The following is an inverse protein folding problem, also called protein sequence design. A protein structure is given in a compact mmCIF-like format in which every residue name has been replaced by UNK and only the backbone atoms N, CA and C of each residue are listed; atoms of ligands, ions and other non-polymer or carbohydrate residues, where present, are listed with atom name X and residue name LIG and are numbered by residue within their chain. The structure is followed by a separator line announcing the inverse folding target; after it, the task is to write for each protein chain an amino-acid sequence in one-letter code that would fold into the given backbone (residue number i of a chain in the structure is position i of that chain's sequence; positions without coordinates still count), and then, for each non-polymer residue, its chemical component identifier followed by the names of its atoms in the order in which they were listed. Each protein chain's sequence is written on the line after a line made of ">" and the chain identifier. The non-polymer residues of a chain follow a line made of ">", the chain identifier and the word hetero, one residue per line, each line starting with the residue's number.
data_IF_895878671416
#
_entry.id   IF_895878671416
#
_cell.length_a   1.000
_cell.length_b   1.000
_cell.length_c   1.000
_cell.angle_alpha   90.00
_cell.angle_beta   90.00
_cell.angle_gamma   90.00
#
_symmetry.space_group_name_H-M   'P 1'
#
loop_
_entity.id
_entity.type
_entity.pdbx_description
1 polymer ?
#
# COMPACT_ATOMS: atom_id res chain seq x y z
N UNK A 1 38.52 10.33 -47.93
CA UNK A 1 37.05 11.07 -47.48
C UNK A 1 35.58 10.53 -47.70
N UNK A 2 35.22 10.49 -47.40
CA UNK A 2 33.44 9.58 -47.31
C UNK A 2 33.58 8.72 -46.00
N UNK A 3 32.92 9.10 -45.07
CA UNK A 3 32.34 8.04 -44.69
C UNK A 3 31.43 8.69 -43.13
N UNK A 4 30.59 9.90 -42.92
CA UNK A 4 29.84 10.83 -42.10
C UNK A 4 28.61 10.80 -42.59
N UNK A 5 27.95 9.75 -43.48
CA UNK A 5 25.79 10.19 -43.52
C UNK A 5 25.24 8.54 -43.50
N UNK A 6 25.82 8.14 -42.06
CA UNK A 6 25.14 6.54 -42.20
C UNK A 6 24.50 6.68 -40.63
N UNK A 7 24.78 7.70 -39.75
CA UNK A 7 24.10 7.06 -38.76
C UNK A 7 22.76 7.88 -38.16
N UNK A 8 22.47 8.88 -39.14
CA UNK A 8 21.28 9.72 -38.48
C UNK A 8 20.37 8.85 -39.01
N UNK A 9 19.96 7.84 -40.03
CA UNK A 9 18.89 7.55 -40.73
C UNK A 9 17.92 6.52 -40.14
N UNK A 10 19.06 5.69 -39.02
CA UNK A 10 18.01 5.02 -38.27
C UNK A 10 17.92 5.07 -37.05
N UNK A 11 18.53 6.18 -35.94
CA UNK A 11 17.65 6.22 -35.14
C UNK A 11 16.49 7.12 -35.25
N UNK A 12 16.19 7.96 -35.95
CA UNK A 12 15.01 8.29 -36.49
C UNK A 12 13.31 7.56 -36.56
N UNK A 13 13.89 5.98 -37.19
CA UNK A 13 12.70 5.06 -37.50
C UNK A 13 12.55 4.20 -36.31
N UNK A 14 13.43 4.47 -35.65
CA UNK A 14 13.31 3.58 -33.98
C UNK A 14 12.45 4.48 -32.86
N UNK A 15 12.39 5.72 -33.16
CA UNK A 15 11.43 6.46 -32.35
C UNK A 15 10.05 6.49 -32.65
N UNK A 16 9.84 6.11 -34.16
CA UNK A 16 8.37 6.51 -34.55
C UNK A 16 7.60 5.08 -34.47
N UNK A 17 8.04 3.97 -34.27
CA UNK A 17 7.79 2.13 -34.05
C UNK A 17 7.50 2.65 -32.21
N UNK A 18 7.83 2.84 -31.66
CA UNK A 18 7.69 3.02 -30.21
C UNK A 18 6.29 3.99 -29.51
N UNK A 19 6.70 4.80 -30.40
CA UNK A 19 5.28 5.73 -29.90
C UNK A 19 3.94 5.59 -30.49
N UNK A 20 3.81 4.93 -31.72
CA UNK A 20 3.08 3.90 -32.05
C UNK A 20 1.97 2.74 -31.46
N UNK A 21 3.10 2.30 -30.86
CA UNK A 21 2.35 0.95 -30.56
C UNK A 21 2.07 1.26 -28.84
N UNK A 22 2.62 2.38 -28.19
CA UNK A 22 2.34 2.57 -26.54
C UNK A 22 0.34 3.42 -26.76
N UNK A 23 0.51 4.12 -27.86
CA UNK A 23 -1.22 4.71 -28.27
C UNK A 23 -2.07 3.53 -28.89
N UNK A 24 -1.66 2.91 -29.40
CA UNK A 24 -2.92 2.02 -29.72
C UNK A 24 -3.46 0.68 -28.92
N UNK A 25 -1.92 0.53 -27.89
CA UNK A 25 -2.46 -0.50 -26.68
C UNK A 25 -3.52 0.66 -25.79
N UNK A 26 -3.32 1.69 -25.61
CA UNK A 26 -4.54 2.95 -24.40
C UNK A 26 -5.50 2.64 -25.34
N UNK A 27 -5.82 2.66 -26.48
CA UNK A 27 -7.26 2.97 -27.24
C UNK A 27 -7.58 1.56 -27.29
N UNK A 28 -6.82 0.09 -27.31
CA UNK A 28 -7.98 -1.19 -27.15
C UNK A 28 -8.52 -1.59 -25.64
N UNK A 29 -8.09 -0.57 -24.59
CA UNK A 29 -8.00 -0.81 -23.25
C UNK A 29 -9.29 0.09 -23.28
N UNK A 30 -10.00 1.20 -23.71
CA UNK A 30 -10.76 1.90 -23.62
C UNK A 30 -11.87 1.36 -24.28
N UNK A 31 -11.97 0.50 -25.61
CA UNK A 31 -12.85 -0.07 -26.06
C UNK A 31 -13.31 -1.11 -25.23
N UNK A 32 -12.58 -1.94 -24.32
CA UNK A 32 -12.97 -2.60 -23.55
C UNK A 32 -14.08 -1.81 -22.29
N UNK A 33 -13.81 -1.19 -21.96
CA UNK A 33 -14.51 -0.58 -21.24
C UNK A 33 -16.07 0.02 -21.66
N UNK A 34 -16.12 0.56 -23.22
CA UNK A 34 -17.50 1.41 -23.60
C UNK A 34 -17.89 0.24 -23.81
N UNK A 35 -17.70 -1.60 -24.06
CA UNK A 35 -18.72 -2.26 -24.27
C UNK A 35 -19.21 -2.70 -22.74
N UNK A 36 -18.79 -2.73 -21.54
CA UNK A 36 -19.54 -3.21 -20.30
C UNK A 36 -20.43 -2.13 -20.24
N UNK A 37 -19.77 -0.88 -20.22
CA UNK A 37 -20.93 0.38 -20.09
C UNK A 37 -22.12 0.69 -20.70
N UNK A 38 -22.04 -0.22 -22.36
CA UNK A 38 -23.10 -0.31 -23.06
C UNK A 38 -23.90 -1.61 -22.75
N UNK A 39 -23.43 -2.54 -22.21
CA UNK A 39 -24.05 -3.12 -21.65
C UNK A 39 -24.81 -3.58 -20.29
N UNK A 40 -24.42 -2.96 -19.14
CA UNK A 40 -25.09 -2.57 -17.85
C UNK A 40 -25.56 -0.99 -17.71
N UNK A 41 -25.16 -0.52 -18.53
CA UNK A 41 -25.93 0.93 -18.42
C UNK A 41 -25.63 2.06 -17.23
N UNK A 42 -24.30 1.47 -17.29
CA UNK A 42 -23.95 1.94 -15.33
C UNK A 42 -21.90 2.48 -15.88
N UNK A 43 -22.46 3.56 -15.99
CA UNK A 43 -20.46 4.48 -16.49
C UNK A 43 -20.10 3.97 -15.09
N UNK A 44 -19.00 3.72 -15.26
CA UNK A 44 -17.96 3.78 -14.51
C UNK A 44 -17.43 4.93 -13.71
N UNK A 45 -17.66 5.22 -12.31
CA UNK A 45 -17.35 5.98 -11.65
C UNK A 45 -15.81 6.72 -11.34
N UNK A 46 -15.10 5.44 -11.82
CA UNK A 46 -13.47 5.03 -11.51
C UNK A 46 -13.00 4.07 -12.30
N UNK A 47 -11.83 3.62 -12.57
CA UNK A 47 -11.09 2.52 -12.67
C UNK A 47 -9.72 2.96 -12.37
N UNK A 48 -9.68 1.32 -11.77
CA UNK A 48 -8.38 1.49 -11.43
C UNK A 48 -7.34 0.31 -12.06
N UNK A 49 -6.63 0.54 -12.50
CA UNK A 49 -5.13 -0.52 -13.10
C UNK A 49 -4.56 -0.90 -12.46
N UNK A 50 -4.47 -2.33 -12.35
CA UNK A 50 -3.07 -2.58 -11.31
C UNK A 50 -2.69 -4.13 -11.73
N UNK A 51 -1.51 -4.69 -11.61
CA UNK A 51 -0.94 -5.93 -11.59
C UNK A 51 -0.87 -6.65 -10.46
N UNK A 52 -1.33 -7.88 -10.39
CA UNK A 52 -1.03 -8.83 -9.99
C UNK A 52 0.35 -9.42 -9.68
N UNK A 53 1.39 -9.82 -9.50
CA UNK A 53 2.76 -10.30 -9.55
C UNK A 53 2.67 -11.83 -9.59
N UNK A 54 3.00 -11.91 -8.85
CA UNK A 54 2.81 -13.66 -8.07
C UNK A 54 1.36 -14.44 -7.56
N UNK A 55 1.11 -15.49 -7.39
CA UNK A 55 0.18 -16.04 -6.45
C UNK A 55 0.66 -17.12 -6.25
N UNK A 56 0.29 -17.90 -5.52
CA UNK A 56 -0.04 -19.62 -5.07
C UNK A 56 -0.40 -20.31 -6.16
N UNK A 57 0.17 -21.28 -6.30
CA UNK A 57 -0.24 -22.29 -7.49
C UNK A 57 -1.55 -23.00 -6.75
N UNK A 58 -2.34 -23.22 -7.52
CA UNK A 58 -3.98 -23.88 -7.54
C UNK A 58 -5.18 -22.48 -6.79
N UNK A 59 -5.17 -21.26 -7.10
CA UNK A 59 -6.22 -20.66 -7.01
C UNK A 59 -7.15 -21.19 -7.78
N UNK A 60 -8.23 -21.28 -7.95
CA UNK A 60 -9.61 -21.77 -8.62
C UNK A 60 -10.39 -20.69 -9.36
N UNK A 61 -10.58 -19.53 -8.14
CA UNK A 61 -11.18 -18.61 -8.87
C UNK A 61 -10.64 -17.27 -8.19
N UNK A 62 -9.61 -16.34 -8.33
CA UNK A 62 -9.13 -15.42 -8.28
C UNK A 62 -9.82 -13.94 -8.82
N UNK A 63 -9.62 -13.17 -8.17
CA UNK A 63 -10.44 -11.99 -8.28
C UNK A 63 -9.40 -11.02 -7.37
N UNK A 64 -9.44 -9.82 -8.24
CA UNK A 64 -9.12 -8.68 -7.68
C UNK A 64 -10.68 -7.85 -6.80
N UNK A 65 -10.48 -7.07 -5.48
CA UNK A 65 -11.36 -6.39 -5.08
C UNK A 65 -11.01 -5.31 -4.64
N UNK A 66 -11.84 -3.98 -4.21
CA UNK A 66 -12.04 -3.06 -3.43
C UNK A 66 -12.94 -3.26 -2.23
N UNK A 67 -12.07 -2.66 -1.12
CA UNK A 67 -12.57 -3.06 -0.10
C UNK A 67 -12.76 -1.08 0.69
N UNK A 68 -13.99 -0.48 1.22
CA UNK A 68 -14.19 0.93 2.21
C UNK A 68 -13.81 0.32 3.11
N UNK A 69 -12.46 1.44 3.52
CA UNK A 69 -12.02 1.00 5.21
C UNK A 69 -12.61 2.52 5.78
N UNK A 70 -13.36 2.71 7.42
CA UNK A 70 -13.45 3.45 7.99
C UNK A 70 -11.88 4.24 8.65
N UNK A 71 -11.79 5.03 8.63
CA UNK A 71 -10.33 5.81 8.92
C UNK A 71 -11.41 6.42 10.39
N UNK A 72 -10.78 5.79 11.53
CA UNK A 72 -11.44 6.36 12.54
C UNK A 72 -9.25 6.81 13.69
N UNK A 73 -9.54 8.13 14.44
CA UNK A 73 -8.79 8.22 15.46
C UNK A 73 -7.65 6.65 16.38
N UNK A 74 -8.61 6.05 15.73
CA UNK A 74 -7.84 4.49 16.74
C UNK A 74 -7.70 3.21 15.60
N UNK A 75 -8.34 2.96 14.40
CA UNK A 75 -8.16 2.18 13.72
C UNK A 75 -8.47 1.94 12.43
N UNK A 76 -8.12 1.26 11.59
CA UNK A 76 -8.77 1.03 10.27
C UNK A 76 -9.65 0.21 9.79
N UNK A 77 -10.92 -0.10 10.12
CA UNK A 77 -11.65 -0.96 10.48
C UNK A 77 -12.76 -1.30 8.78
N UNK A 78 -12.19 -2.38 8.22
CA UNK A 78 -12.81 -2.61 6.49
C UNK A 78 -14.28 -2.96 7.06
N UNK A 79 -15.35 -2.40 6.89
CA UNK A 79 -16.62 -2.52 6.87
C UNK A 79 -17.33 -2.64 5.50
N UNK A 80 -16.54 -2.87 3.89
CA UNK A 80 -17.33 -3.21 3.02
C UNK A 80 -16.73 -3.42 1.70
N UNK A 81 -16.54 -4.55 1.24
CA UNK A 81 -16.37 -4.57 -0.29
C UNK A 81 -17.29 -4.64 -1.01
N UNK A 82 -17.06 -3.54 -1.98
CA UNK A 82 -18.29 -3.12 -2.91
C UNK A 82 -18.06 -3.45 -4.49
N UNK A 83 -16.60 -3.54 -5.31
CA UNK A 83 -16.58 -4.36 -6.26
C UNK A 83 -15.70 -5.12 -6.49
N UNK A 84 -15.75 -5.99 -7.36
CA UNK A 84 -14.60 -7.21 -7.67
C UNK A 84 -14.37 -7.50 -9.41
N UNK A 85 -13.58 -7.88 -9.70
CA UNK A 85 -12.91 -8.33 -10.89
C UNK A 85 -12.02 -9.49 -11.07
N UNK A 86 -12.79 -10.75 -11.87
CA UNK A 86 -12.33 -12.40 -12.14
C UNK A 86 -10.91 -11.70 -12.92
N UNK A 87 -9.91 -12.83 -12.17
CA UNK A 87 -8.59 -12.64 -12.37
C UNK A 87 -8.51 -14.44 -13.47
N UNK A 88 -7.83 -14.05 -14.66
CA UNK A 88 -7.51 -15.58 -14.94
C UNK A 88 -6.61 -17.02 -14.35
N UNK A 89 -5.61 -16.04 -13.62
CA UNK A 89 -5.08 -17.10 -12.31
C UNK A 89 -3.75 -16.94 -13.14
N UNK A 90 -3.19 -16.23 -14.11
CA UNK A 90 -2.27 -16.55 -15.01
C UNK A 90 -1.51 -15.37 -14.74
N UNK A 91 -0.25 -15.50 -13.17
CA UNK A 91 0.48 -14.24 -12.95
C UNK A 91 1.89 -14.42 -13.60
N UNK A 92 2.36 -13.06 -13.70
CA UNK A 92 1.91 -11.88 -13.62
C UNK A 92 0.63 -11.87 -14.21
N UNK A 93 -0.52 -10.57 -13.71
CA UNK A 93 -1.27 -10.49 -14.46
C UNK A 93 -1.79 -9.55 -13.99
N UNK A 94 -1.60 -8.10 -14.81
CA UNK A 94 -3.32 -6.88 -15.40
C UNK A 94 -4.41 -7.26 -15.08
N UNK A 95 -4.68 -5.94 -14.24
CA UNK A 95 -6.18 -5.78 -13.69
C UNK A 95 -6.62 -4.72 -14.34
N UNK A 96 -8.22 -4.84 -15.03
CA UNK A 96 -8.81 -3.42 -14.56
C UNK A 96 -10.18 -3.09 -13.45
N UNK A 97 -10.09 -2.52 -12.71
CA UNK A 97 -11.28 -2.86 -11.56
C UNK A 97 -12.02 -1.47 -11.62
N UNK A 98 -13.49 -1.64 -12.42
CA UNK A 98 -14.45 -0.35 -12.36
C UNK A 98 -15.09 -0.12 -11.01
N UNK A 99 -15.40 0.97 -10.89
CA UNK A 99 -15.83 1.53 -9.51
C UNK A 99 -17.53 2.12 -9.56
N UNK A 100 -18.25 1.75 -9.60
CA UNK A 100 -20.15 2.07 -9.97
C UNK A 100 -20.45 2.77 -8.96
N UNK A 101 -20.09 2.39 -7.64
CA UNK A 101 -20.97 3.05 -6.78
C UNK A 101 -20.17 4.22 -6.10
N UNK A 102 -20.22 5.20 -5.11
CA UNK A 102 -19.98 6.17 -4.33
C UNK A 102 -19.57 5.35 -3.17
N UNK A 103 -18.24 5.46 -1.93
CA UNK A 103 -18.36 5.07 -0.75
C UNK A 103 -19.62 5.13 -0.13
N UNK A 104 -19.66 4.48 1.33
CA UNK A 104 -21.26 4.40 1.83
C UNK A 104 -20.52 5.57 2.62
N UNK A 105 -21.77 5.94 3.33
CA UNK A 105 -21.93 7.47 4.16
C UNK A 105 -21.25 7.36 5.22
N UNK A 106 -21.22 5.76 6.22
CA UNK A 106 -20.81 5.59 7.23
C UNK A 106 -19.29 5.55 7.27
N UNK A 107 -18.56 5.33 6.12
CA UNK A 107 -17.20 5.06 6.15
C UNK A 107 -16.53 6.31 5.86
N UNK A 108 -17.33 7.48 5.64
CA UNK A 108 -17.01 8.69 5.32
C UNK A 108 -16.06 9.61 6.27
N UNK A 109 -14.97 9.61 6.36
CA UNK A 109 -14.05 10.16 7.46
C UNK A 109 -14.58 12.06 7.36
N UNK A 110 -15.17 13.01 8.45
CA UNK A 110 -15.06 14.37 7.99
C UNK A 110 -14.23 15.07 8.86
N UNK A 111 -13.42 15.63 8.04
CA UNK A 111 -12.45 16.93 7.90
C UNK A 111 -12.44 18.31 8.11
N UNK A 112 -12.48 18.84 8.98
CA UNK A 112 -12.72 20.09 9.70
C UNK A 112 -11.60 21.17 9.14
N UNK A 113 -11.75 21.78 7.96
CA UNK A 113 -10.15 22.92 8.53
C UNK A 113 -11.13 24.22 8.65
N UNK A 114 -11.01 24.98 9.61
CA UNK A 114 -11.79 26.47 9.74
C UNK A 114 -13.30 26.41 9.07
N UNK A 115 -13.58 26.50 8.46
CA UNK A 115 -15.08 26.72 7.01
C UNK A 115 -14.69 25.51 6.37
N UNK A 116 -14.16 24.90 6.16
CA UNK A 116 -13.93 23.88 5.09
C UNK A 116 -14.35 22.34 5.91
N UNK A 117 -15.22 21.81 5.33
CA UNK A 117 -15.82 20.62 5.51
C UNK A 117 -15.53 19.63 4.23
N UNK A 118 -14.46 18.29 4.43
CA UNK A 118 -14.29 17.62 3.66
C UNK A 118 -14.57 16.21 3.94
N UNK A 119 -15.06 15.46 3.07
CA UNK A 119 -15.44 14.20 3.31
C UNK A 119 -14.47 13.21 2.48
N UNK A 120 -13.50 12.00 3.07
CA UNK A 120 -13.31 11.35 2.67
C UNK A 120 -13.99 9.75 2.93
N UNK A 121 -13.41 9.00 2.08
CA UNK A 121 -13.38 7.54 1.61
C UNK A 121 -12.11 6.83 1.26
N UNK A 122 -11.57 6.10 1.89
CA UNK A 122 -10.53 5.14 1.58
C UNK A 122 -10.64 3.84 1.37
N UNK A 123 -10.59 3.48 0.38
CA UNK A 123 -10.73 2.33 -0.39
C UNK A 123 -9.05 1.25 -0.27
N UNK A 124 -8.97 -0.01 0.12
CA UNK A 124 -7.73 -0.87 -0.15
C UNK A 124 -8.27 -1.52 -1.35
N UNK A 125 -7.36 -1.88 -2.44
CA UNK A 125 -7.19 -3.08 -3.02
C UNK A 125 -6.79 -4.15 -2.65
N UNK A 126 -7.51 -5.52 -2.81
CA UNK A 126 -6.83 -6.13 -2.08
C UNK A 126 -7.44 -7.49 -3.66
N UNK A 127 -6.27 -8.61 -3.21
CA UNK A 127 -6.97 -10.08 -4.23
C UNK A 127 -6.80 -11.24 -3.22
N UNK A 128 -7.97 -11.91 -3.65
CA UNK A 128 -8.48 -13.03 -2.85
C UNK A 128 -8.97 -14.11 -3.60
N UNK A 129 -8.93 -15.11 -3.47
CA UNK A 129 -9.76 -16.56 -3.57
C UNK A 129 -11.47 -16.62 -3.22
N UNK A 130 -12.30 -16.28 -4.23
CA UNK A 130 -13.68 -16.68 -4.02
C UNK A 130 -14.13 -18.06 -4.29
N UNK A 131 -13.99 -18.54 -3.13
CA UNK A 131 -14.10 -20.27 -2.86
C UNK A 131 -15.56 -20.61 -2.94
N UNK A 132 -16.69 -19.95 -2.50
CA UNK A 132 -18.15 -19.94 -2.67
C UNK A 132 -18.42 -20.04 -4.33
N UNK A 133 -17.89 -18.96 -5.02
CA UNK A 133 -18.03 -18.98 -6.48
C UNK A 133 -19.26 -17.72 -6.75
N UNK A 134 -19.22 -16.83 -5.53
CA UNK A 134 -20.33 -15.76 -5.33
C UNK A 134 -20.09 -14.71 -6.41
N UNK A 135 -18.62 -14.15 -6.29
CA UNK A 135 -17.76 -13.38 -6.86
C UNK A 135 -17.87 -12.00 -5.64
N UNK A 136 -18.09 -12.08 -4.90
CA UNK A 136 -17.87 -10.95 -3.70
C UNK A 136 -17.37 -11.67 -2.87
N UNK A 137 -16.49 -10.44 -1.80
CA UNK A 137 -15.74 -11.19 -0.94
C UNK A 137 -16.59 -10.29 0.27
N UNK A 138 -16.60 -10.43 1.37
CA UNK A 138 -17.57 -10.33 2.49
C UNK A 138 -16.12 -9.90 4.07
N UNK A 139 -16.82 -8.78 3.98
CA UNK A 139 -15.68 -8.17 5.64
C UNK A 139 -16.54 -8.43 6.37
N UNK A 140 -16.60 -9.16 8.09
CA UNK A 140 -17.68 -8.29 8.93
C UNK A 140 -16.69 -7.73 10.00
N UNK A 141 -17.55 -7.31 11.45
CA UNK A 141 -16.73 -6.78 12.34
C UNK A 141 -15.35 -7.80 13.25
N UNK A 142 -15.84 -9.13 12.65
CA UNK A 142 -14.64 -10.02 13.03
C UNK A 142 -13.39 -10.65 12.21
N UNK A 143 -13.70 -9.63 11.31
CA UNK A 143 -12.78 -10.48 9.92
C UNK A 143 -13.33 -10.60 8.52
N UNK A 144 -12.63 -11.47 8.31
CA UNK A 144 -12.94 -11.98 6.89
C UNK A 144 -14.30 -13.00 7.16
N UNK A 145 -15.06 -13.29 6.45
CA UNK A 145 -16.49 -14.13 6.39
C UNK A 145 -15.84 -15.23 5.49
N UNK A 146 -15.29 -16.45 6.23
CA UNK A 146 -14.83 -17.87 5.24
C UNK A 146 -15.99 -18.02 4.33
N UNK A 147 -16.13 -18.46 3.42
CA UNK A 147 -15.00 -19.36 3.08
C UNK A 147 -13.78 -18.70 1.75
N UNK A 148 -14.08 -17.20 1.93
CA UNK A 148 -13.18 -16.76 0.84
C UNK A 148 -11.90 -16.44 1.43
N UNK A 149 -10.61 -16.29 0.69
CA UNK A 149 -9.30 -16.16 1.11
C UNK A 149 -8.53 -14.92 0.75
N UNK A 150 -8.30 -13.92 1.00
CA UNK A 150 -7.24 -12.73 0.55
C UNK A 150 -6.03 -13.53 0.30
N UNK A 151 -5.33 -13.32 -0.71
CA UNK A 151 -4.03 -13.52 -0.95
C UNK A 151 -2.85 -12.38 -1.62
N UNK A 152 -3.49 -11.40 -1.69
CA UNK A 152 -2.63 -10.15 -1.76
C UNK A 152 -3.36 -8.74 -1.27
N UNK A 153 -1.96 -7.69 -1.32
CA UNK A 153 -3.14 -6.23 -1.42
C UNK A 153 -1.83 -5.52 -1.96
N UNK A 154 -2.73 -4.09 -1.72
CA UNK A 154 -2.23 -3.26 -2.44
C UNK A 154 -1.65 -2.15 -1.25
N UNK A 155 -0.41 -2.45 -0.40
CA UNK A 155 -0.11 -1.68 0.20
C UNK A 155 0.14 -0.29 0.62
N UNK A 156 0.47 0.55 -0.21
CA UNK A 156 0.63 2.33 -0.02
C UNK A 156 -0.29 2.62 -0.88
N UNK A 157 -0.90 2.06 -1.60
CA UNK A 157 -1.08 2.50 -2.85
C UNK A 157 -2.95 2.47 -2.34
N UNK A 158 -3.79 3.57 -2.72
CA UNK A 158 -5.15 3.46 -2.01
C UNK A 158 -6.08 3.97 -3.04
N UNK A 159 -7.69 3.72 -3.14
CA UNK A 159 -8.31 4.58 -3.75
C UNK A 159 -9.32 5.45 -2.71
N UNK A 160 -8.92 6.37 -2.94
CA UNK A 160 -9.44 7.90 -2.27
C UNK A 160 -10.61 8.44 -3.01
N UNK A 161 -11.86 8.43 -2.11
CA UNK A 161 -12.84 9.43 -2.62
C UNK A 161 -13.13 10.49 -1.51
N UNK A 162 -13.20 12.14 -2.41
CA UNK A 162 -12.78 13.21 -2.34
C UNK A 162 -14.34 13.58 -2.47
N UNK A 163 -14.77 14.09 -1.29
CA UNK A 163 -16.34 14.70 -1.74
C UNK A 163 -15.63 16.16 -1.17
N UNK A 164 -15.38 17.45 -2.01
CA UNK A 164 -15.15 18.80 -1.37
C UNK A 164 -16.13 19.30 -2.57
N UNK A 165 -16.63 20.90 -2.60
CA UNK A 165 -16.75 21.75 -3.04
C UNK A 165 -15.31 21.92 -4.27
N UNK A 166 -16.06 22.71 -5.62
CA UNK A 166 -14.98 22.61 -6.87
C UNK A 166 -14.11 23.47 -6.55
N UNK A 167 -14.20 24.43 -5.68
CA UNK A 167 -13.17 25.81 -5.46
C UNK A 167 -12.43 25.70 -3.76
N UNK A 168 -12.59 24.34 -2.98
CA UNK A 168 -12.52 24.22 -1.56
C UNK A 168 -10.77 23.77 -1.38
N UNK A 169 -10.33 24.75 -0.92
CA UNK A 169 -8.82 24.57 -0.33
C UNK A 169 -8.83 23.33 0.48
N UNK A 170 -8.18 22.50 0.21
CA UNK A 170 -8.17 20.96 1.34
C UNK A 170 -7.28 21.45 2.27
N UNK A 171 -7.32 20.66 3.67
CA UNK A 171 -6.55 20.88 5.22
C UNK A 171 -5.08 20.90 4.14
N UNK A 172 -4.71 21.54 4.97
CA UNK A 172 -3.07 21.86 4.64
C UNK A 172 -2.61 20.45 5.46
N UNK A 173 -1.45 19.64 4.60
CA UNK A 173 -0.63 18.40 4.99
C UNK A 173 -1.33 16.70 5.05
N UNK A 174 -2.42 16.42 4.34
CA UNK A 174 -2.89 15.21 4.29
C UNK A 174 -2.44 14.55 2.98
N UNK A 175 -1.93 16.05 1.66
CA UNK A 175 -1.43 15.80 0.73
C UNK A 175 0.35 16.28 0.43
N UNK A 176 0.68 15.14 -0.21
CA UNK A 176 2.26 16.62 -0.40
C UNK A 176 2.13 17.06 -1.82
N UNK A 177 0.91 17.06 -2.36
CA UNK A 177 0.96 17.65 -3.49
C UNK A 177 -0.45 17.94 -3.53
N UNK A 178 -0.95 18.80 -2.67
CA UNK A 178 -2.36 19.07 -2.60
C UNK A 178 -3.12 19.95 -3.90
N UNK A 179 -2.23 20.71 -4.68
CA UNK A 179 -2.73 21.02 -5.96
C UNK A 179 -3.62 20.07 -6.92
N UNK A 180 -2.94 18.95 -7.01
CA UNK A 180 -3.43 17.74 -7.41
C UNK A 180 -4.72 17.21 -7.08
N UNK A 181 -5.55 17.86 -5.93
CA UNK A 181 -6.49 16.67 -5.33
C UNK A 181 -7.71 18.10 -5.72
N UNK A 182 -8.78 16.82 -5.54
CA UNK A 182 -9.86 17.42 -6.69
C UNK A 182 -11.27 16.75 -6.19
N UNK A 183 -12.31 17.23 -6.37
CA UNK A 183 -13.93 16.30 -5.86
C UNK A 183 -14.11 14.87 -6.64
N UNK A 184 -13.67 14.39 -5.89
CA UNK A 184 -13.70 12.55 -7.01
C UNK A 184 -13.00 11.61 -6.20
N UNK A 185 -12.73 10.75 -7.27
CA UNK A 185 -11.74 9.53 -7.23
C UNK A 185 -10.10 10.03 -7.60
N UNK A 186 -9.66 9.43 -6.30
CA UNK A 186 -8.23 9.33 -6.72
C UNK A 186 -7.60 8.54 -6.54
N UNK A 187 -6.39 7.74 -7.29
CA UNK A 187 -5.35 6.78 -6.53
C UNK A 187 -4.68 7.71 -6.07
N UNK A 188 -4.03 7.44 -4.98
CA UNK A 188 -2.87 7.80 -3.70
C UNK A 188 -1.93 6.68 -3.34
N UNK A 189 -0.70 7.01 -3.14
CA UNK A 189 0.00 6.70 -2.47
C UNK A 189 0.18 6.98 -1.01
N UNK A 190 0.30 6.23 0.13
CA UNK A 190 0.58 6.86 1.37
C UNK A 190 2.40 6.78 1.00
N UNK A 191 2.65 8.20 1.64
CA UNK A 191 4.18 8.61 1.28
C UNK A 191 4.80 8.37 2.97
N UNK A 192 5.16 6.93 3.39
CA UNK A 192 5.47 6.51 5.11
C UNK A 192 6.64 7.79 5.20
N UNK A 193 7.51 8.05 4.81
CA UNK A 193 8.21 9.52 5.25
C UNK A 193 7.46 11.17 5.60
N UNK A 194 6.69 11.24 5.39
CA UNK A 194 5.95 12.35 5.35
C UNK A 194 4.78 12.46 6.10
N UNK A 195 4.02 11.60 6.10
CA UNK A 195 2.94 10.75 6.56
C UNK A 195 1.67 11.14 5.84
N UNK A 196 2.41 11.24 4.78
CA UNK A 196 1.05 12.06 3.64
C UNK A 196 0.47 11.18 2.26
N UNK A 197 -0.28 11.86 1.92
CA UNK A 197 -0.40 11.14 0.71
C UNK A 197 -0.49 11.81 -0.64
N UNK A 198 0.45 11.03 -1.41
CA UNK A 198 0.42 11.51 -3.28
C UNK A 198 -0.46 11.12 -3.43
N UNK A 199 -1.30 12.12 -4.47
CA UNK A 199 -2.28 12.04 -5.60
C UNK A 199 -1.47 11.33 -6.55
N UNK A 200 -1.15 9.87 -7.19
CA UNK A 200 -0.81 9.58 -8.26
C UNK A 200 -1.19 10.15 -9.73
N UNK A 201 -0.12 10.08 -10.67
CA UNK A 201 -0.34 10.39 -11.75
C UNK A 201 -1.58 9.33 -12.81
N UNK A 202 -2.68 10.30 -13.58
CA UNK A 202 -4.11 9.56 -14.18
C UNK A 202 -3.08 7.90 -15.17
N UNK A 203 -3.70 7.09 -15.00
CA UNK A 203 -3.10 5.64 -15.47
C UNK A 203 -2.05 4.79 -14.95
N UNK A 204 -1.82 5.34 -13.60
CA UNK A 204 -0.77 4.85 -13.10
C UNK A 204 -1.67 3.32 -12.34
N UNK A 205 -0.27 2.28 -13.05
CA UNK A 205 -0.58 0.83 -12.66
C UNK A 205 -0.38 0.61 -11.07
N UNK A 206 -0.94 -0.17 -10.54
CA UNK A 206 -1.09 -0.53 -8.89
C UNK A 206 -0.02 -1.86 -9.06
N UNK A 207 0.34 -1.85 -7.86
CA UNK A 207 1.26 -3.07 -7.57
C UNK A 207 0.68 -4.06 -6.65
N UNK A 208 -0.19 -5.00 -6.95
CA UNK A 208 -1.05 -5.96 -6.02
C UNK A 208 0.04 -6.83 -5.64
N UNK A 209 0.90 -6.99 -3.97
CA UNK A 209 1.70 -8.19 -3.78
C UNK A 209 1.14 -9.07 -3.61
N UNK A 210 1.28 -10.49 -3.19
CA UNK A 210 0.73 -11.77 -2.77
C UNK A 210 1.55 -12.13 -1.79
N UNK A 211 0.91 -12.54 -0.44
CA UNK A 211 1.28 -13.19 0.47
C UNK A 211 0.73 -14.57 0.75
N UNK A 212 1.19 -15.70 1.30
CA UNK A 212 0.59 -17.19 1.13
C UNK A 212 -0.57 -16.61 2.61
N UNK A 213 -1.86 -17.22 2.08
CA UNK A 213 -2.47 -17.18 2.65
C UNK A 213 -3.16 -17.53 4.26
N UNK A 214 -2.62 -17.05 5.15
CA UNK A 214 -2.45 -17.33 6.48
C UNK A 214 -4.03 -17.26 6.65
N UNK A 215 -4.27 -17.91 7.71
CA UNK A 215 -5.85 -18.35 8.07
C UNK A 215 -6.17 -17.20 9.07
N UNK A 216 -5.59 -15.76 9.09
CA UNK A 216 -6.32 -14.70 10.14
C UNK A 216 -5.56 -13.42 9.19
N UNK A 217 -7.10 -12.48 9.57
CA UNK A 217 -6.75 -11.44 8.87
C UNK A 217 -7.29 -10.56 10.59
N UNK A 218 -7.11 -9.16 10.69
CA UNK A 218 -6.04 -8.40 10.18
C UNK A 218 -4.65 -9.05 9.93
N UNK A 219 -3.71 -8.92 8.96
CA UNK A 219 -2.43 -9.14 9.29
C UNK A 219 -1.92 -8.53 10.58
N UNK A 220 -1.45 -9.57 11.21
CA UNK A 220 -1.36 -8.82 12.77
C UNK A 220 -0.06 -7.46 12.34
N UNK A 221 -0.53 -6.33 13.42
CA UNK A 221 0.31 -4.83 12.87
C UNK A 221 1.75 -5.09 13.04
N UNK A 222 2.16 -6.17 13.29
CA UNK A 222 4.00 -6.62 13.13
C UNK A 222 4.24 -7.22 11.74
N UNK A 223 2.80 -7.44 10.85
CA UNK A 223 3.21 -7.79 9.28
C UNK A 223 2.94 -6.34 8.42
N UNK A 224 1.85 -5.42 8.89
CA UNK A 224 1.93 -4.25 8.36
C UNK A 224 2.99 -3.26 8.23
N UNK A 225 3.91 -3.47 9.90
CA UNK A 225 5.42 -2.72 9.88
C UNK A 225 6.47 -3.47 8.77
N UNK A 226 6.24 -4.84 8.82
CA UNK A 226 7.78 -5.48 8.17
C UNK A 226 7.53 -4.67 6.50
N UNK A 227 6.01 -4.46 6.13
CA UNK A 227 6.01 -4.29 4.81
C UNK A 227 6.12 -3.05 4.38
N UNK A 228 5.66 -2.04 5.32
CA UNK A 228 5.54 -1.16 5.16
C UNK A 228 7.22 -0.95 5.23
N UNK A 229 8.15 -1.13 6.47
CA UNK A 229 9.35 -0.86 5.79
C UNK A 229 10.12 -1.62 5.01
N UNK A 230 9.79 -2.22 4.00
CA UNK A 230 10.05 -2.93 2.83
C UNK A 230 10.00 -1.68 1.07
N UNK A 231 8.98 -1.37 1.14
CA UNK A 231 8.73 -0.88 0.10
C UNK A 231 8.82 0.59 0.05
N UNK A 232 8.69 1.30 1.19
CA UNK A 232 9.04 2.47 1.39
C UNK A 232 10.70 2.99 1.00
N UNK A 233 11.61 1.77 1.31
CA UNK A 233 13.06 2.19 1.02
C UNK A 233 14.13 2.24 -0.28
N UNK A 234 13.33 1.90 -0.88
CA UNK A 234 13.77 1.49 -2.63
C UNK A 234 13.52 2.56 -3.77
N UNK A 235 12.77 3.61 -3.32
CA UNK A 235 12.93 4.75 -4.00
C UNK A 235 12.84 6.23 -3.12
N UNK A 236 12.85 5.99 -1.54
CA UNK A 236 13.24 7.11 -1.07
C UNK A 236 14.37 7.71 -1.04
N UNK A 237 15.24 6.21 -0.68
CA UNK A 237 16.70 6.71 -0.13
C UNK A 237 17.96 6.51 -1.15
N UNK A 238 17.26 7.61 -2.74
CA UNK A 238 18.49 7.82 -3.38
C UNK A 238 19.93 8.96 -2.93
N UNK A 239 19.62 9.24 -1.62
CA UNK A 239 20.77 9.91 -0.58
C UNK A 239 20.23 9.86 0.55
N UNK A 240 21.36 8.68 1.72
CA UNK A 240 21.19 8.30 2.71
C UNK A 240 21.35 9.66 3.85
N UNK A 241 21.66 10.50 3.73
CA UNK A 241 21.90 11.88 4.42
C UNK A 241 20.90 12.74 4.41
N UNK A 242 20.04 12.52 3.70
CA UNK A 242 18.14 13.30 3.45
C UNK A 242 17.86 13.08 4.74
N UNK A 243 17.02 13.92 5.46
CA UNK A 243 16.49 14.23 6.55
C UNK A 243 14.94 12.97 5.76
N UNK A 244 14.76 12.61 4.83
CA UNK A 244 13.33 11.80 4.42
C UNK A 244 13.92 10.53 4.81
N UNK A 245 15.38 10.19 4.07
CA UNK A 245 15.34 8.72 4.12
C UNK A 245 16.36 8.51 5.84
N UNK A 246 16.46 9.29 6.15
CA UNK A 246 16.70 9.35 7.69
C UNK A 246 15.31 9.11 8.79
N UNK A 247 14.68 9.60 8.08
CA UNK A 247 12.68 9.20 8.56
C UNK A 247 12.37 7.92 8.43
N UNK A 248 12.95 7.42 7.17
CA UNK A 248 12.72 6.20 6.68
C UNK A 248 13.29 5.50 7.54
N UNK A 249 14.67 5.42 7.57
CA UNK A 249 15.76 4.97 8.45
C UNK A 249 15.15 4.72 9.64
N UNK A 250 14.93 5.62 10.68
CA UNK A 250 14.18 5.47 12.00
C UNK A 250 13.42 5.01 11.94
N UNK A 251 12.27 4.42 10.96
CA UNK A 251 10.76 4.24 10.72
C UNK A 251 11.26 2.34 10.68
N UNK A 252 11.97 2.02 9.71
CA UNK A 252 12.51 0.47 9.45
C UNK A 252 13.29 -0.14 10.92
N UNK A 253 14.22 0.89 11.48
CA UNK A 253 14.84 0.21 12.54
C UNK A 253 13.98 -0.03 13.34
N UNK A 254 12.68 0.76 13.73
CA UNK A 254 11.67 0.98 14.50
C UNK A 254 11.12 -0.65 14.35
N UNK A 255 10.72 -0.74 12.70
CA UNK A 255 9.67 -1.63 12.38
C UNK A 255 10.66 -3.15 12.97
N UNK A 256 12.06 -3.18 12.27
CA UNK A 256 12.49 -4.67 13.30
C UNK A 256 12.83 -4.56 14.35
N UNK A 257 13.07 -3.62 15.33
CA UNK A 257 12.92 -3.88 16.93
C UNK A 257 11.36 -4.09 16.87
N UNK A 258 10.48 -3.62 16.95
CA UNK A 258 9.13 -4.57 16.83
C UNK A 258 8.68 -5.92 16.48
N UNK A 259 9.02 -6.25 15.15
CA UNK A 259 8.86 -7.37 14.81
C UNK A 259 9.78 -8.88 14.91
N UNK A 260 11.01 -8.40 14.42
CA UNK A 260 11.89 -9.13 14.63
C UNK A 260 12.55 -9.28 16.46
N UNK A 261 12.75 -8.31 16.85
CA UNK A 261 12.91 -8.23 18.30
C UNK A 261 12.39 -8.22 19.67
N UNK A 262 10.41 -8.31 18.72
CA UNK A 262 9.31 -8.17 19.65
C UNK A 262 9.64 -9.38 21.08
N UNK A 263 9.57 -10.37 20.95
CA UNK A 263 9.96 -11.43 22.13
C UNK A 263 11.14 -10.90 22.94
N UNK A 264 11.81 -10.34 22.62
CA UNK A 264 13.14 -10.10 23.81
C UNK A 264 13.18 -8.44 23.92
N UNK A 265 12.38 -7.64 23.09
CA UNK A 265 11.52 -6.49 24.08
C UNK A 265 10.76 -6.78 25.17
N UNK A 266 9.53 -7.46 24.50
CA UNK A 266 8.47 -8.13 25.76
C UNK A 266 9.69 -8.55 27.06
N UNK A 267 10.17 -9.84 26.40
CA UNK A 267 11.38 -10.13 28.00
C UNK A 267 12.26 -9.14 28.93
N UNK A 268 12.85 -8.43 28.18
CA UNK A 268 12.97 -7.06 28.89
C UNK A 268 12.28 -6.39 29.68
N UNK A 269 10.92 -5.48 29.08
CA UNK A 269 9.86 -4.70 30.08
C UNK A 269 9.63 -5.74 30.87
N UNK A 270 8.66 -6.82 30.63
CA UNK A 270 8.60 -7.73 32.11
C UNK A 270 9.93 -7.65 32.97
N UNK A 271 10.83 -7.74 32.80
CA UNK A 271 12.25 -7.68 34.01
C UNK A 271 12.41 -6.70 34.49
N UNK A 272 12.01 -5.29 33.91
CA UNK A 272 12.58 -4.01 34.14
C UNK A 272 10.76 -3.62 34.98
N UNK A 273 9.61 -4.37 34.82
CA UNK A 273 8.35 -4.49 36.15
C UNK A 273 8.57 -4.85 36.93
N UNK A 274 9.49 -6.23 36.77
CA UNK A 274 9.46 -7.30 38.10
C UNK A 274 10.93 -6.29 39.46
N UNK A 275 12.50 -5.75 38.49
CA UNK A 275 13.21 -5.72 38.89
C UNK A 275 13.09 -3.81 39.50
N UNK A 276 11.71 -3.17 38.82
CA UNK A 276 11.34 -2.13 40.36
C UNK A 276 12.47 -0.67 39.03
N UNK A 277 13.64 -1.18 38.12
CA UNK A 277 14.04 -0.33 37.33
C UNK A 277 13.40 0.51 36.21
N UNK A 278 12.36 1.32 36.82
CA UNK A 278 11.16 1.86 36.21
C UNK A 278 11.66 3.32 34.88
N UNK A 279 13.08 3.40 35.36
CA UNK A 279 13.47 4.67 34.92
C UNK A 279 14.59 4.42 33.95
N UNK A 280 14.22 4.52 32.72
CA UNK A 280 15.14 3.71 31.56
C UNK A 280 17.05 4.04 31.57
N UNK A 281 16.87 5.15 32.06
CA UNK A 281 17.85 5.97 32.66
C UNK A 281 18.85 5.32 33.96
N UNK A 282 18.41 4.43 34.43
CA UNK A 282 19.40 3.38 35.02
C UNK A 282 19.47 2.50 34.61
N UNK A 283 21.17 2.73 34.09
CA UNK A 283 21.51 1.54 32.57
C UNK A 283 22.65 0.42 33.81
N UNK A 284 22.77 0.75 34.87
CA UNK A 284 23.42 -0.16 36.21
C UNK A 284 22.24 -0.79 36.66
N UNK A 285 20.81 -0.53 36.88
CA UNK A 285 20.39 -1.18 37.27
C UNK A 285 19.69 -1.87 36.47
N UNK A 286 19.35 -1.46 35.01
CA UNK A 286 18.88 -2.89 33.74
C UNK A 286 20.24 -3.86 33.92
N UNK A 287 21.21 -3.73 33.96
CA UNK A 287 22.64 -4.31 33.75
C UNK A 287 22.64 -5.55 34.66
N UNK A 288 22.64 -4.64 35.96
CA UNK A 288 22.37 -6.00 37.36
C UNK A 288 21.34 -6.79 37.16
N UNK A 289 20.15 -6.47 37.21
CA UNK A 289 18.94 -7.07 37.20
C UNK A 289 18.57 -7.83 35.78
N UNK A 290 19.12 -7.15 34.39
CA UNK A 290 18.10 -7.50 33.31
C UNK A 290 19.01 -7.90 32.23
N UNK A 291 20.21 -7.97 32.30
CA UNK A 291 21.08 -7.43 31.62
C UNK A 291 20.89 -9.10 30.63
N UNK A 292 20.43 -10.18 31.44
CA UNK A 292 20.53 -11.02 29.90
C UNK A 292 19.70 -10.78 28.67
N UNK A 293 18.36 -10.24 29.18
CA UNK A 293 17.57 -9.34 28.75
C UNK A 293 17.63 -8.18 27.73
N UNK A 294 18.57 -7.43 28.32
CA UNK A 294 19.82 -6.57 27.31
C UNK A 294 20.28 -6.93 26.68
N UNK A 295 21.07 -8.48 26.88
CA UNK A 295 21.99 -8.49 25.79
C UNK A 295 21.23 -9.43 24.84
N UNK A 296 19.98 -9.88 24.34
CA UNK A 296 19.44 -10.37 24.09
C UNK A 296 18.95 -9.73 23.23
N UNK A 297 17.96 -7.89 23.41
CA UNK A 297 17.58 -6.96 22.58
C UNK A 297 18.84 -6.40 21.99
N UNK A 298 19.75 -6.20 22.41
CA UNK A 298 20.87 -5.77 21.75
C UNK A 298 21.54 -6.84 21.01
N UNK A 299 21.75 -8.40 20.85
CA UNK A 299 21.66 -9.34 20.13
C UNK A 299 21.28 -9.08 18.50
N UNK A 300 19.88 -9.05 18.91
CA UNK A 300 18.44 -9.39 18.26
C UNK A 300 18.84 -7.88 17.27
N UNK A 301 19.13 -6.48 17.69
CA UNK A 301 19.21 -5.60 16.93
C UNK A 301 20.49 -4.95 16.51
N UNK A 302 21.76 -6.20 16.49
CA UNK A 302 23.01 -6.36 15.88
C UNK A 302 22.61 -6.94 14.72
N UNK A 303 21.52 -8.09 14.34
CA UNK A 303 21.01 -8.49 13.22
C UNK A 303 20.31 -7.99 12.79
N UNK A 304 19.35 -6.81 13.32
CA UNK A 304 18.80 -5.83 12.45
C UNK A 304 19.99 -4.94 11.33
N UNK A 305 20.96 -4.71 12.28
CA UNK A 305 21.83 -4.04 11.87
C UNK A 305 22.75 -4.52 10.92
N UNK A 306 22.72 -5.68 10.99
CA UNK A 306 23.68 -6.70 9.65
C UNK A 306 22.74 -6.97 8.58
N UNK A 307 21.48 -6.89 8.52
CA UNK A 307 20.36 -6.79 7.67
C UNK A 307 20.18 -5.32 6.84
N UNK A 308 20.36 -4.44 7.52
CA UNK A 308 20.53 -2.80 7.53
C UNK A 308 21.97 -2.84 6.29
N UNK A 309 22.90 -3.47 6.96
CA UNK A 309 24.53 -3.17 6.33
C UNK A 309 24.34 -4.09 5.24
N UNK A 310 23.88 -5.54 4.80
CA UNK A 310 23.35 -5.98 3.91
C UNK A 310 22.79 -5.37 2.70
N UNK A 311 21.58 -4.66 3.97
CA UNK A 311 20.96 -4.30 2.17
C UNK A 311 21.40 -2.65 2.08
N UNK A 312 22.07 -1.84 2.66
CA UNK A 312 22.72 -0.56 2.24
C UNK A 312 24.12 -1.04 1.11
N UNK A 313 24.31 -2.38 1.23
CA UNK A 313 25.61 -3.11 0.07
C UNK A 313 24.83 -3.70 -1.46
N UNK A 314 23.56 -3.13 -0.87
CA UNK A 314 22.80 -4.06 -1.92
C UNK A 314 21.90 -2.46 -2.98
N UNK A 315 22.08 -1.15 -2.54
CA UNK A 315 21.68 0.04 -3.26
C UNK A 315 22.66 0.61 -4.01
#
# INVERSE_FOLDING_TARGET
>A
MRRKDAFEEVAMKSLIGNILVTSTLVALLAGCNEEVERKTGHVALAVVAGEVAQANDGLVNPHVGLVWTRVDDVAFEPLFATESAPLQGNFPEAFNLSVFSLPPSEILATIEDGDAVVHLGFAEIFAFEDVNGDGTFTVNDYGIDAPDRMFGISWLDFLVYLDAAPSQELAQGMFSNPENASAGFHLVRWAPCDGRFEILAPGTVLAVRTFEPSSQFPATDDWYDEVQCQVTYTGACANPDSPECQGCLDAAYFGCTQVTCGAETQALDACIQASGCLESDDWTCLQEHCGAEADAVDACMNECDDWMSCFYEEL
#
